data_IF_714044714448
#
_entry.id   IF_714044714448
#
_cell.length_a   1.000
_cell.length_b   1.000
_cell.length_c   1.000
_cell.angle_alpha   90.00
_cell.angle_beta   90.00
_cell.angle_gamma   90.00
#
_symmetry.space_group_name_H-M   'P 1'
#
loop_
_entity.id
_entity.type
_entity.pdbx_description
1 polymer ?
#
# COMPACT_ATOMS: atom_id res chain seq x y z
N UNK A 1 -31.05 -47.75 19.85
CA UNK A 1 -29.82 -46.99 20.47
C UNK A 1 -29.15 -47.17 19.02
N UNK A 2 -29.11 -45.91 18.35
CA UNK A 2 -28.15 -45.92 17.64
C UNK A 2 -27.09 -44.84 17.99
N UNK A 3 -25.43 -45.40 17.91
CA UNK A 3 -24.23 -44.71 18.38
C UNK A 3 -23.78 -44.10 16.89
N UNK A 4 -23.81 -42.78 17.65
CA UNK A 4 -23.13 -41.93 16.08
C UNK A 4 -21.98 -41.83 16.42
N UNK A 5 -21.17 -42.42 15.19
CA UNK A 5 -19.79 -41.82 15.54
C UNK A 5 -19.38 -40.87 15.01
N UNK A 6 -19.22 -39.59 15.38
CA UNK A 6 -18.74 -38.26 14.69
C UNK A 6 -17.04 -38.79 14.38
N UNK A 7 -16.78 -38.88 13.18
CA UNK A 7 -15.33 -38.60 12.50
C UNK A 7 -15.13 -36.51 12.91
N UNK A 8 -14.23 -36.57 14.11
CA UNK A 8 -13.31 -34.94 14.28
C UNK A 8 -12.57 -35.24 12.93
N UNK A 9 -13.01 -34.77 11.87
CA UNK A 9 -11.73 -34.37 10.91
C UNK A 9 -10.94 -33.05 11.41
N UNK A 10 -9.41 -33.12 12.16
CA UNK A 10 -9.10 -32.06 12.59
C UNK A 10 -8.03 -31.13 11.58
N UNK A 11 -8.55 -30.52 10.98
CA UNK A 11 -8.08 -29.51 10.03
C UNK A 11 -6.74 -28.96 10.54
N UNK A 12 -5.31 -29.51 11.12
CA UNK A 12 -4.03 -29.32 11.08
C UNK A 12 -3.91 -28.51 9.98
N UNK A 13 -3.89 -27.25 10.38
CA UNK A 13 -3.19 -26.16 9.62
C UNK A 13 -1.69 -26.17 9.84
N UNK A 14 -1.51 -27.08 8.98
CA UNK A 14 0.57 -27.16 9.24
C UNK A 14 0.82 -25.33 8.71
N UNK A 15 0.91 -24.80 10.02
CA UNK A 15 1.68 -23.27 9.82
C UNK A 15 3.10 -24.14 9.49
N UNK A 16 3.20 -23.90 8.40
CA UNK A 16 4.83 -23.60 8.05
C UNK A 16 5.75 -22.48 8.71
N UNK A 17 6.33 -22.98 10.41
CA UNK A 17 7.17 -21.19 10.84
C UNK A 17 8.30 -21.66 9.53
N UNK A 18 8.26 -20.69 8.73
CA UNK A 18 9.15 -20.59 7.92
C UNK A 18 10.51 -20.30 8.96
N UNK A 19 12.18 -20.43 8.74
CA UNK A 19 13.12 -20.58 9.23
C UNK A 19 13.61 -19.24 9.16
N UNK A 20 13.61 -18.67 9.92
CA UNK A 20 14.70 -17.45 10.55
C UNK A 20 16.07 -17.67 9.65
N UNK A 21 16.50 -16.73 9.15
CA UNK A 21 17.83 -16.51 8.90
C UNK A 21 18.48 -15.83 9.54
N UNK A 22 18.38 -14.45 10.17
CA UNK A 22 18.91 -14.09 10.95
C UNK A 22 19.20 -14.63 11.91
N UNK A 23 20.32 -14.92 12.89
CA UNK A 23 20.69 -14.87 14.42
C UNK A 23 20.88 -14.54 15.03
N UNK A 24 19.88 -14.00 16.27
CA UNK A 24 20.30 -13.24 17.41
C UNK A 24 20.12 -11.75 16.55
N UNK A 25 19.05 -12.15 16.41
CA UNK A 25 18.29 -10.81 16.31
C UNK A 25 17.53 -10.28 16.61
N UNK A 26 17.02 -10.95 18.17
CA UNK A 26 16.25 -10.51 19.08
C UNK A 26 17.33 -10.03 20.61
N UNK A 27 18.26 -10.47 20.07
CA UNK A 27 19.44 -9.33 20.77
C UNK A 27 19.41 -9.77 22.55
N UNK A 28 19.03 -10.40 22.81
CA UNK A 28 18.73 -10.94 24.50
C UNK A 28 19.95 -11.22 24.55
N UNK A 29 21.26 -11.49 24.16
CA UNK A 29 22.42 -11.64 24.84
C UNK A 29 23.13 -10.61 25.33
N UNK A 30 23.38 -9.74 26.51
CA UNK A 30 23.69 -8.08 26.39
C UNK A 30 25.36 -8.00 26.51
N UNK A 31 25.90 -9.50 26.33
CA UNK A 31 27.38 -9.51 26.67
C UNK A 31 27.98 -9.99 24.64
N UNK A 32 26.92 -10.01 23.61
CA UNK A 32 27.65 -10.48 22.77
C UNK A 32 25.95 -10.44 21.57
N UNK A 33 27.01 -9.19 20.58
CA UNK A 33 26.07 -9.25 19.29
C UNK A 33 26.41 -10.19 18.43
N UNK A 34 27.22 -11.45 18.51
CA UNK A 34 27.22 -12.22 17.51
C UNK A 34 26.14 -12.78 17.03
N UNK A 35 26.20 -13.42 15.66
CA UNK A 35 27.02 -12.79 14.82
C UNK A 35 27.07 -11.57 13.89
N UNK A 36 26.49 -10.48 13.94
CA UNK A 36 26.42 -9.34 14.05
C UNK A 36 27.61 -8.46 13.56
N UNK A 37 27.84 -7.49 12.56
CA UNK A 37 29.72 -7.00 12.80
C UNK A 37 28.75 -5.33 12.32
N UNK A 38 29.65 -4.93 13.13
CA UNK A 38 29.77 -3.20 13.08
C UNK A 38 30.99 -2.52 12.54
N UNK A 39 31.03 -2.67 11.34
CA UNK A 39 32.43 -1.89 10.65
C UNK A 39 32.21 -0.11 11.10
N UNK A 40 33.21 0.36 11.50
CA UNK A 40 32.78 1.89 12.31
C UNK A 40 32.20 2.13 12.60
N UNK A 41 31.35 1.67 13.96
CA UNK A 41 30.29 1.69 15.05
C UNK A 41 30.51 1.11 16.21
N UNK A 42 30.11 1.43 17.16
CA UNK A 42 30.01 0.63 18.54
C UNK A 42 28.80 0.26 18.78
N UNK A 43 28.48 -0.95 18.83
CA UNK A 43 27.32 -1.81 19.08
C UNK A 43 27.24 -2.00 20.72
N UNK A 44 26.50 -1.95 21.35
CA UNK A 44 26.37 -2.72 22.88
C UNK A 44 24.46 -2.62 23.21
N UNK A 45 24.43 -4.26 23.70
CA UNK A 45 23.29 -4.27 24.23
C UNK A 45 22.91 -3.11 25.79
N UNK A 46 21.30 -2.99 24.79
CA UNK A 46 20.60 -1.99 26.14
C UNK A 46 19.43 -2.75 26.53
N UNK A 47 19.06 -2.19 27.92
CA UNK A 47 17.57 -2.51 28.30
C UNK A 47 16.91 -1.36 28.06
N UNK A 48 16.63 -1.90 27.21
CA UNK A 48 14.90 -1.10 26.77
C UNK A 48 15.02 -1.81 25.03
N UNK A 49 13.89 -2.40 24.94
CA UNK A 49 13.38 -3.49 24.01
C UNK A 49 12.46 -2.96 23.16
N UNK A 50 11.90 -3.34 21.87
CA UNK A 50 11.19 -3.84 21.33
C UNK A 50 10.61 -4.94 22.21
N UNK A 51 10.95 -6.04 21.98
CA UNK A 51 10.50 -7.13 22.62
C UNK A 51 11.38 -8.08 23.77
N UNK A 52 11.10 -8.62 24.56
CA UNK A 52 12.14 -9.33 25.53
C UNK A 52 13.03 -7.86 26.58
N UNK A 53 14.11 -8.17 26.62
CA UNK A 53 14.50 -7.72 28.26
C UNK A 53 15.34 -6.46 27.30
N UNK A 54 16.34 -7.39 26.17
CA UNK A 54 17.53 -6.29 25.60
C UNK A 54 17.15 -6.14 24.14
N UNK A 55 18.16 -5.03 23.75
CA UNK A 55 18.21 -4.20 22.05
C UNK A 55 19.59 -4.36 22.18
N UNK A 56 19.66 -3.57 20.75
CA UNK A 56 21.42 -3.47 20.36
C UNK A 56 21.38 -2.03 19.91
N UNK A 57 21.95 -1.00 21.11
CA UNK A 57 22.31 0.32 20.72
C UNK A 57 23.70 0.36 19.57
N UNK A 58 23.42 1.38 18.51
CA UNK A 58 24.34 1.30 17.60
C UNK A 58 24.53 2.94 18.04
N UNK A 59 25.77 3.15 18.00
CA UNK A 59 26.59 4.86 18.49
C UNK A 59 28.03 4.62 17.78
N UNK A 60 28.38 5.80 17.91
CA UNK A 60 29.86 6.40 17.56
C UNK A 60 30.22 5.88 15.78
N UNK A 61 29.09 5.81 15.13
CA UNK A 61 29.48 5.60 13.67
C UNK A 61 30.08 6.87 12.90
N UNK A 62 31.49 6.52 12.35
CA UNK A 62 31.95 7.01 11.55
C UNK A 62 31.88 7.20 10.07
N UNK A 63 31.08 6.57 9.54
CA UNK A 63 30.55 6.46 7.99
C UNK A 63 28.83 6.33 7.77
N UNK A 64 28.84 6.97 7.05
CA UNK A 64 27.30 6.40 6.92
C UNK A 64 27.12 5.11 6.38
N UNK A 65 27.93 4.14 5.68
CA UNK A 65 27.87 2.48 5.97
C UNK A 65 28.12 2.13 7.03
N UNK A 66 28.71 2.52 8.18
CA UNK A 66 28.82 1.96 9.92
C UNK A 66 27.58 1.87 10.18
N UNK A 67 27.87 0.28 9.93
CA UNK A 67 26.06 -0.39 10.22
C UNK A 67 26.20 -1.80 10.54
N UNK A 68 24.96 -2.13 11.63
CA UNK A 68 25.16 -3.54 11.81
C UNK A 68 24.64 -4.09 10.70
N UNK A 69 25.68 -5.54 10.23
CA UNK A 69 25.28 -6.36 9.28
C UNK A 69 25.56 -7.78 9.73
N UNK A 70 24.42 -8.69 9.19
CA UNK A 70 25.11 -10.23 9.49
C UNK A 70 25.14 -10.65 8.00
N UNK A 71 25.82 -11.57 7.99
CA UNK A 71 26.33 -12.34 6.88
C UNK A 71 25.58 -13.84 6.63
N UNK A 72 24.32 -13.86 6.09
CA UNK A 72 23.34 -14.78 5.54
C UNK A 72 23.81 -16.11 4.70
N UNK A 73 23.92 -17.22 5.28
CA UNK A 73 24.37 -18.37 4.42
C UNK A 73 23.39 -19.12 3.61
N UNK A 74 23.37 -18.51 2.41
CA UNK A 74 22.32 -19.06 1.34
C UNK A 74 22.49 -19.09 0.00
N UNK A 75 21.93 -20.19 -0.74
CA UNK A 75 22.57 -19.94 -2.11
C UNK A 75 21.80 -19.10 -3.36
N UNK A 76 20.69 -18.63 -2.65
CA UNK A 76 20.36 -17.54 -3.76
C UNK A 76 19.16 -18.44 -4.25
N UNK A 77 18.53 -17.91 -5.65
CA UNK A 77 17.48 -18.12 -6.29
C UNK A 77 15.68 -18.25 -5.28
N UNK A 78 15.47 -17.67 -4.12
CA UNK A 78 14.72 -16.81 -3.45
C UNK A 78 14.30 -15.49 -3.38
N UNK A 79 13.13 -15.64 -3.06
CA UNK A 79 12.62 -14.38 -2.21
C UNK A 79 12.81 -14.56 -0.98
N UNK A 80 12.76 -13.32 -0.33
CA UNK A 80 13.05 -13.56 1.17
C UNK A 80 12.34 -12.37 1.60
N UNK A 81 11.02 -12.05 2.56
CA UNK A 81 11.22 -10.81 3.57
C UNK A 81 11.68 -11.01 4.95
N UNK A 82 12.25 -9.22 4.72
CA UNK A 82 13.01 -8.78 6.01
C UNK A 82 12.38 -8.09 7.16
N UNK A 83 12.48 -8.30 8.34
CA UNK A 83 11.56 -7.33 9.58
C UNK A 83 12.65 -7.32 10.51
N UNK A 84 12.36 -5.97 11.15
CA UNK A 84 13.17 -5.13 12.33
C UNK A 84 12.33 -3.99 12.37
N UNK A 85 12.88 -3.52 14.31
CA UNK A 85 12.30 -2.98 14.71
C UNK A 85 13.33 -1.94 14.78
N UNK A 86 13.34 -0.07 14.48
CA UNK A 86 14.12 0.28 14.67
C UNK A 86 13.54 1.67 15.88
N UNK A 87 14.20 2.48 16.60
CA UNK A 87 14.31 3.38 17.55
C UNK A 87 15.16 4.30 17.35
N UNK A 88 15.10 5.24 16.61
CA UNK A 88 16.19 6.99 16.88
C UNK A 88 16.12 7.32 18.16
N UNK A 89 17.56 7.33 18.72
CA UNK A 89 18.23 7.95 19.44
C UNK A 89 18.41 9.53 19.53
N UNK A 90 19.10 9.44 18.67
CA UNK A 90 19.66 10.84 18.00
C UNK A 90 19.79 11.56 17.00
N UNK A 91 19.70 12.54 16.27
CA UNK A 91 19.46 13.00 15.30
C UNK A 91 20.63 14.24 14.75
N UNK A 92 21.24 14.21 13.54
CA UNK A 92 21.45 15.47 13.29
C UNK A 92 21.22 17.41 14.04
N UNK A 93 22.16 17.55 14.37
CA UNK A 93 21.64 19.13 14.82
C UNK A 93 21.09 19.68 14.12
N UNK A 94 19.13 19.93 14.22
CA UNK A 94 18.92 21.06 13.05
C UNK A 94 17.82 20.19 11.90
N UNK A 95 18.09 18.80 11.90
CA UNK A 95 16.97 17.56 11.36
C UNK A 95 16.29 17.49 12.31
N UNK A 96 14.63 17.21 11.90
CA UNK A 96 13.90 16.53 12.74
C UNK A 96 13.70 15.20 11.91
N UNK A 97 14.11 14.60 11.30
CA UNK A 97 14.21 13.06 10.76
C UNK A 97 15.44 12.82 9.78
N UNK A 98 15.27 11.64 9.88
CA UNK A 98 16.70 10.85 8.87
C UNK A 98 16.04 9.37 7.96
N UNK A 99 16.51 9.42 7.10
CA UNK A 99 16.11 7.95 6.23
C UNK A 99 16.82 6.95 6.40
N UNK A 100 16.19 5.37 6.74
CA UNK A 100 16.68 4.25 7.10
C UNK A 100 16.88 3.26 6.22
N UNK A 101 17.30 2.72 5.87
CA UNK A 101 17.82 1.67 4.74
C UNK A 101 18.40 0.56 4.95
N UNK A 102 17.63 -0.38 4.18
CA UNK A 102 17.89 -1.82 4.84
C UNK A 102 18.47 -2.23 3.12
N UNK A 103 20.02 -2.93 2.84
CA UNK A 103 20.74 -3.26 1.78
C UNK A 103 20.86 -5.26 2.03
N UNK A 104 20.60 -5.22 0.64
CA UNK A 104 21.16 -6.88 0.28
C UNK A 104 22.69 -6.75 -0.40
N UNK A 105 23.68 -6.91 0.27
CA UNK A 105 25.17 -7.18 0.05
C UNK A 105 26.04 -8.31 -0.88
N UNK A 106 26.04 -8.51 -1.75
CA UNK A 106 26.72 -9.95 -2.18
C UNK A 106 26.95 -9.30 -3.60
N UNK A 107 27.83 -10.55 -4.39
CA UNK A 107 28.94 -10.82 -5.58
C UNK A 107 28.11 -11.66 -6.23
N UNK A 108 27.68 -11.21 -7.79
CA UNK A 108 27.00 -12.08 -8.41
C UNK A 108 27.90 -13.29 -8.70
N UNK A 109 27.56 -14.39 -9.85
CA UNK A 109 28.15 -15.36 -10.37
C UNK A 109 29.41 -14.80 -11.17
N UNK A 110 29.31 -13.53 -11.72
CA UNK A 110 30.21 -13.07 -12.71
C UNK A 110 31.29 -12.19 -11.73
N UNK A 111 31.18 -12.08 -10.93
CA UNK A 111 32.22 -11.37 -9.71
C UNK A 111 31.76 -10.14 -9.58
N UNK A 112 30.90 -9.25 -9.90
CA UNK A 112 30.06 -8.05 -9.70
C UNK A 112 29.84 -8.09 -8.27
N UNK A 113 30.19 -6.94 -7.75
CA UNK A 113 29.75 -6.43 -6.39
C UNK A 113 28.08 -6.25 -6.59
N UNK A 114 27.40 -6.35 -5.65
CA UNK A 114 25.92 -5.78 -6.04
C UNK A 114 25.55 -5.12 -4.99
N UNK A 115 25.18 -4.02 -4.33
CA UNK A 115 24.56 -3.56 -3.40
C UNK A 115 22.91 -3.58 -3.67
N UNK A 116 21.81 -3.93 -3.15
CA UNK A 116 20.40 -3.53 -3.29
C UNK A 116 19.88 -2.80 -1.96
N UNK A 117 19.26 -1.87 -2.57
CA UNK A 117 18.48 -1.49 -1.27
C UNK A 117 17.14 -2.43 -1.77
N UNK A 118 16.44 -2.02 -0.72
CA UNK A 118 15.17 -3.06 -0.38
C UNK A 118 14.27 -2.85 0.25
N UNK A 119 14.57 -2.43 1.32
CA UNK A 119 14.30 -1.05 2.28
C UNK A 119 14.35 -0.07 2.68
N UNK A 120 13.92 1.20 2.36
CA UNK A 120 13.66 2.17 2.14
C UNK A 120 12.59 3.58 2.95
N UNK A 121 12.98 3.56 4.01
CA UNK A 121 12.44 4.29 5.52
C UNK A 121 11.69 5.65 5.12
N UNK A 122 11.68 6.68 4.77
CA UNK A 122 11.87 7.82 4.65
C UNK A 122 11.35 8.79 6.01
N UNK A 123 12.17 9.75 6.53
CA UNK A 123 11.61 10.60 7.72
C UNK A 123 11.10 10.12 8.75
N UNK A 124 12.07 8.94 9.16
CA UNK A 124 12.35 8.20 10.40
C UNK A 124 12.58 9.50 11.40
N UNK A 125 11.37 9.78 13.23
CA UNK A 125 11.38 10.82 14.08
C UNK A 125 12.00 10.19 15.38
N UNK A 126 12.14 10.83 16.09
CA UNK A 126 12.54 10.27 17.58
C UNK A 126 11.26 9.80 18.03
N UNK A 127 10.24 11.28 17.94
CA UNK A 127 9.09 10.88 18.09
C UNK A 127 8.32 9.53 17.80
N UNK A 128 8.32 8.74 16.94
CA UNK A 128 8.15 7.40 16.23
C UNK A 128 8.28 6.53 17.54
N UNK A 129 9.38 6.51 18.31
CA UNK A 129 9.92 4.84 19.09
C UNK A 129 10.08 3.91 18.45
N UNK A 130 9.56 2.81 18.44
CA UNK A 130 9.86 1.57 18.06
C UNK A 130 9.19 1.72 16.67
N UNK A 131 9.77 2.15 15.49
CA UNK A 131 9.65 1.67 14.27
C UNK A 131 9.78 0.19 13.33
N UNK A 132 8.69 -0.42 12.55
CA UNK A 132 8.68 -1.66 11.65
C UNK A 132 9.82 -0.82 10.85
N UNK A 133 10.71 -2.29 10.22
CA UNK A 133 10.93 -2.12 9.05
C UNK A 133 11.11 -3.25 8.73
N UNK A 134 10.19 -3.62 7.11
CA UNK A 134 9.83 -4.27 6.36
C UNK A 134 10.10 -4.20 5.12
N UNK A 135 10.40 -5.17 4.43
CA UNK A 135 10.17 -5.70 2.92
C UNK A 135 11.20 -6.62 2.29
N UNK A 136 10.71 -6.75 0.92
CA UNK A 136 11.03 -8.20 0.54
C UNK A 136 12.35 -8.01 -0.87
N UNK A 137 12.89 -9.08 -1.31
CA UNK A 137 14.14 -8.98 -1.79
C UNK A 137 13.85 -10.35 -2.58
N UNK A 138 14.18 -10.09 -3.99
CA UNK A 138 15.14 -11.42 -4.52
C UNK A 138 16.56 -11.87 -4.70
N UNK A 139 16.79 -12.76 -4.19
CA UNK A 139 18.63 -12.54 -4.41
C UNK A 139 18.55 -13.76 -5.47
N UNK A 140 19.39 -13.76 -6.49
CA UNK A 140 19.64 -14.55 -7.57
C UNK A 140 20.68 -15.80 -7.52
N UNK A 141 20.06 -16.85 -8.18
CA UNK A 141 20.80 -18.05 -8.39
C UNK A 141 22.39 -18.00 -8.43
N UNK A 142 23.40 -18.46 -8.01
CA UNK A 142 24.49 -18.58 -7.87
C UNK A 142 25.34 -17.60 -7.49
N UNK A 143 24.78 -16.75 -6.75
CA UNK A 143 25.64 -15.97 -6.06
C UNK A 143 26.99 -16.60 -5.78
N UNK A 144 28.59 -15.66 -5.65
CA UNK A 144 29.91 -16.34 -4.98
C UNK A 144 29.59 -16.10 -3.27
N UNK A 145 29.98 -17.57 -2.83
CA UNK A 145 30.72 -17.90 -1.46
C UNK A 145 28.88 -18.53 -1.07
N UNK A 146 28.12 -18.58 -1.82
CA UNK A 146 26.90 -18.83 -0.76
C UNK A 146 26.20 -17.92 -0.02
N UNK A 147 26.60 -16.76 0.08
CA UNK A 147 26.39 -15.64 1.42
C UNK A 147 25.95 -14.51 0.65
N UNK A 148 24.90 -13.54 1.53
CA UNK A 148 24.87 -12.30 1.04
C UNK A 148 24.99 -11.48 2.36
N UNK A 149 25.13 -10.40 2.25
CA UNK A 149 24.96 -9.57 4.07
C UNK A 149 23.70 -8.88 3.83
N UNK A 150 23.02 -8.90 5.24
CA UNK A 150 21.98 -7.74 5.01
C UNK A 150 22.86 -6.67 6.15
N UNK A 151 22.66 -5.13 5.80
CA UNK A 151 22.47 -4.23 6.51
C UNK A 151 21.51 -2.96 6.38
N UNK A 152 21.49 -2.66 7.79
CA UNK A 152 20.84 -1.37 8.31
C UNK A 152 21.53 0.10 8.61
N UNK A 153 21.66 0.72 7.63
CA UNK A 153 22.14 1.79 7.24
C UNK A 153 21.36 2.79 7.59
N UNK A 154 21.79 3.78 7.93
CA UNK A 154 21.31 5.36 8.19
C UNK A 154 22.17 6.34 7.36
N UNK A 155 21.77 7.50 6.41
CA UNK A 155 22.79 8.46 5.58
C UNK A 155 24.03 8.96 6.98
N UNK A 156 23.43 9.30 7.42
CA UNK A 156 24.04 10.32 8.31
C UNK A 156 24.76 9.70 9.65
N UNK A 157 26.11 9.47 9.51
CA UNK A 157 26.72 9.02 11.21
C UNK A 157 26.67 9.13 12.40
N UNK A 158 26.10 10.71 12.47
CA UNK A 158 25.92 11.32 13.75
C UNK A 158 24.32 10.53 14.10
N UNK A 159 23.62 9.82 13.85
CA UNK A 159 22.15 9.52 13.84
C UNK A 159 22.75 8.23 15.04
N UNK A 160 21.92 7.97 16.45
CA UNK A 160 22.28 6.77 17.21
C UNK A 160 20.89 6.22 17.11
N UNK A 161 20.71 5.10 17.33
CA UNK A 161 19.35 3.81 16.84
C UNK A 161 20.00 2.87 17.53
N UNK A 162 18.62 2.05 17.72
CA UNK A 162 18.50 0.85 18.50
C UNK A 162 17.49 0.17 17.47
N UNK A 163 18.44 -1.14 17.17
CA UNK A 163 17.60 -2.73 16.64
C UNK A 163 16.67 -3.67 17.69
N UNK A 164 15.96 -3.85 17.02
CA UNK A 164 15.89 -5.57 17.78
C UNK A 164 14.93 -6.42 16.80
N UNK A 165 14.25 -7.64 17.03
CA UNK A 165 13.28 -8.45 16.43
C UNK A 165 14.08 -8.58 14.89
N UNK A 166 14.66 -8.43 14.66
CA UNK A 166 15.59 -8.32 13.40
C UNK A 166 14.88 -10.15 12.80
N UNK A 167 14.51 -10.40 11.11
CA UNK A 167 14.60 -12.06 11.04
C UNK A 167 14.28 -11.47 9.84
N UNK A 168 14.65 -12.43 8.83
CA UNK A 168 14.75 -12.45 7.46
C UNK A 168 14.12 -13.92 6.83
N UNK A 169 13.24 -14.14 6.36
CA UNK A 169 12.44 -15.02 5.89
C UNK A 169 12.44 -15.48 4.66
N UNK A 170 12.60 -17.21 4.12
CA UNK A 170 12.21 -17.41 3.03
C UNK A 170 10.67 -16.72 2.40
N UNK A 171 10.24 -16.22 1.43
CA UNK A 171 8.91 -16.30 0.96
C UNK A 171 8.57 -17.66 0.37
N UNK A 172 7.58 -18.27 0.88
CA UNK A 172 7.27 -19.71 -0.22
C UNK A 172 7.02 -19.33 -1.16
N UNK A 173 7.23 -20.06 -2.47
CA UNK A 173 6.55 -19.67 -3.77
C UNK A 173 5.46 -21.11 -3.65
N UNK A 174 4.09 -20.16 -3.68
CA UNK A 174 3.18 -21.10 -3.52
C UNK A 174 2.59 -20.51 -5.37
N UNK A 175 2.62 -22.35 -5.62
CA UNK A 175 2.46 -22.32 -7.09
C UNK A 175 0.88 -22.38 -7.55
N UNK A 176 -0.19 -22.05 -6.11
CA UNK A 176 -1.34 -22.05 -5.89
C UNK A 176 -1.93 -20.93 -5.72
N UNK A 177 -0.82 -20.09 -5.73
CA UNK A 177 -1.85 -18.55 -4.78
C UNK A 177 -2.93 -18.22 -5.87
N UNK A 178 -2.88 -17.75 -7.43
CA UNK A 178 -4.12 -17.70 -7.67
C UNK A 178 -5.06 -18.31 -7.81
N UNK A 179 -4.80 -19.60 -7.70
CA UNK A 179 -6.44 -20.69 -7.43
C UNK A 179 -6.78 -20.31 -5.66
N UNK A 180 -5.90 -20.06 -4.90
CA UNK A 180 -6.55 -19.64 -4.37
C UNK A 180 -7.49 -18.74 -3.49
N UNK A 181 -6.67 -17.34 -4.60
CA UNK A 181 -7.04 -15.94 -4.35
C UNK A 181 -8.41 -16.08 -5.43
N UNK A 182 -8.14 -16.57 -6.36
CA UNK A 182 -9.76 -16.97 -7.11
C UNK A 182 -10.84 -17.48 -6.35
N UNK A 183 -10.36 -18.80 -6.05
CA UNK A 183 -11.48 -19.10 -4.61
C UNK A 183 -11.91 -18.77 -3.56
N UNK A 184 -10.86 -17.58 -3.32
CA UNK A 184 -11.52 -16.34 -2.08
C UNK A 184 -11.92 -15.62 -2.88
N UNK A 185 -11.95 -15.05 -4.07
CA UNK A 185 -13.12 -13.85 -4.81
C UNK A 185 -13.98 -14.60 -4.77
N UNK A 186 -14.58 -16.04 -5.40
CA UNK A 186 -15.60 -16.46 -5.54
C UNK A 186 -16.32 -16.84 -4.03
N UNK A 187 -15.97 -17.18 -2.65
CA UNK A 187 -15.94 -17.06 -2.22
C UNK A 187 -16.35 -15.92 -1.30
N UNK A 188 -16.13 -15.02 -1.34
CA UNK A 188 -16.03 -13.44 -0.51
C UNK A 188 -17.06 -12.42 -1.76
N UNK A 189 -16.54 -12.37 -2.60
CA UNK A 189 -17.35 -11.70 -3.41
C UNK A 189 -18.17 -12.16 -4.33
N UNK A 190 -18.87 -13.28 -4.79
CA UNK A 190 -19.73 -13.67 -5.79
C UNK A 190 -20.39 -14.18 -4.51
N UNK A 191 -21.56 -14.17 -5.40
CA UNK A 191 -22.81 -14.51 -5.29
C UNK A 191 -23.50 -15.66 -5.93
N UNK A 192 -23.66 -16.71 -6.08
CA UNK A 192 -24.85 -17.50 -6.83
C UNK A 192 -26.29 -16.89 -6.59
N UNK A 193 -26.62 -16.06 -7.55
CA UNK A 193 -28.30 -16.15 -8.26
C UNK A 193 -29.00 -17.42 -8.72
N UNK A 194 -29.95 -17.97 -7.87
CA UNK A 194 -31.04 -18.45 -8.60
C UNK A 194 -32.15 -17.91 -9.20
N UNK A 195 -32.57 -17.79 -10.39
CA UNK A 195 -33.78 -17.60 -10.63
C UNK A 195 -34.57 -18.31 -11.26
N UNK A 196 -35.89 -18.78 -10.35
CA UNK A 196 -36.87 -19.84 -11.01
C UNK A 196 -38.13 -19.42 -11.26
N UNK A 197 -38.14 -19.30 -12.64
CA UNK A 197 -39.52 -18.25 -13.28
C UNK A 197 -41.12 -19.23 -12.66
N UNK A 198 -41.68 -18.61 -12.06
CA UNK A 198 -43.14 -19.05 -12.06
C UNK A 198 -44.31 -18.79 -12.38
N UNK A 199 -45.12 -19.54 -13.34
CA UNK A 199 -45.95 -19.02 -13.77
C UNK A 199 -47.36 -19.45 -12.91
N UNK A 200 -48.10 -18.38 -12.61
CA UNK A 200 -49.54 -18.91 -11.95
C UNK A 200 -50.23 -18.68 -12.70
N UNK A 201 -50.55 -20.00 -12.68
CA UNK A 201 -52.17 -20.11 -12.97
C UNK A 201 -53.21 -19.82 -12.00
N UNK A 202 -53.88 -18.81 -12.09
CA UNK A 202 -55.15 -18.47 -11.22
C UNK A 202 -55.94 -19.82 -11.75
N UNK A 203 -56.20 -20.56 -10.71
CA UNK A 203 -57.01 -21.83 -10.70
C UNK A 203 -58.18 -22.15 -11.60
N UNK A 204 -57.96 -22.79 -12.65
CA UNK A 204 -59.19 -23.44 -13.03
C UNK A 204 -59.06 -24.05 -15.05
N UNK A 205 -57.80 -22.93 -15.41
CA UNK A 205 -57.55 -23.42 -16.88
C UNK A 205 -56.23 -24.71 -17.01
N UNK A 206 -57.34 -25.74 -16.81
CA UNK A 206 -56.31 -27.09 -17.65
C UNK A 206 -55.72 -26.70 -19.00
N UNK A 207 -54.58 -26.16 -19.10
CA UNK A 207 -53.83 -26.41 -20.87
C UNK A 207 -54.24 -27.78 -21.52
N UNK A 208 -55.96 -27.91 -21.93
CA UNK A 208 -56.48 -29.10 -22.53
C UNK A 208 -56.07 -28.19 -24.19
N UNK A 209 -55.29 -29.29 -24.94
CA UNK A 209 -54.69 -28.65 -26.37
C UNK A 209 -55.82 -27.92 -27.64
N UNK A 210 -57.18 -27.57 -27.39
CA UNK A 210 -57.88 -27.75 -28.42
C UNK A 210 -58.98 -26.00 -28.31
N UNK A 211 -59.20 -25.54 -26.96
CA UNK A 211 -59.75 -24.64 -27.25
C UNK A 211 -59.42 -23.10 -26.55
N UNK A 212 -58.95 -22.09 -27.32
CA UNK A 212 -58.45 -20.68 -26.63
C UNK A 212 -58.22 -20.08 -25.58
N UNK A 213 -57.74 -20.86 -24.86
CA UNK A 213 -56.52 -20.52 -23.75
C UNK A 213 -55.49 -20.12 -24.01
N UNK A 214 -54.88 -18.72 -23.33
CA UNK A 214 -53.37 -18.11 -23.80
C UNK A 214 -52.60 -18.88 -22.80
N UNK A 215 -51.83 -19.56 -22.85
CA UNK A 215 -51.03 -20.74 -22.60
C UNK A 215 -49.59 -19.49 -22.25
N UNK A 216 -49.02 -19.25 -21.54
CA UNK A 216 -47.74 -18.66 -21.50
C UNK A 216 -46.42 -19.51 -21.77
N UNK A 217 -46.16 -19.61 -23.35
CA UNK A 217 -44.87 -20.30 -23.87
C UNK A 217 -43.93 -20.19 -22.95
N UNK A 218 -42.91 -20.10 -21.92
CA UNK A 218 -42.56 -19.95 -21.07
C UNK A 218 -40.76 -20.36 -21.94
N UNK A 219 -41.15 -21.22 -23.02
CA UNK A 219 -39.85 -21.36 -24.23
C UNK A 219 -39.35 -19.46 -24.87
N UNK A 220 -40.09 -18.66 -24.84
CA UNK A 220 -40.04 -18.00 -25.02
C UNK A 220 -39.95 -16.63 -24.00
N UNK A 221 -39.75 -16.47 -22.88
CA UNK A 221 -39.54 -15.83 -22.56
C UNK A 221 -38.05 -15.45 -21.91
N UNK A 222 -37.25 -14.58 -21.68
CA UNK A 222 -35.86 -14.17 -21.59
C UNK A 222 -35.83 -13.20 -19.96
N UNK A 223 -34.62 -13.35 -19.74
CA UNK A 223 -34.82 -12.63 -18.33
C UNK A 223 -33.04 -11.98 -18.23
N UNK A 224 -33.23 -10.94 -18.72
CA UNK A 224 -31.94 -9.92 -18.53
C UNK A 224 -31.81 -9.82 -16.80
N UNK A 225 -29.97 -9.93 -16.38
CA UNK A 225 -29.94 -9.10 -15.56
C UNK A 225 -29.13 -8.05 -15.42
N UNK A 226 -29.37 -7.36 -14.90
CA UNK A 226 -28.44 -5.67 -15.13
C UNK A 226 -27.61 -5.28 -14.22
N UNK A 227 -26.61 -5.21 -13.90
CA UNK A 227 -26.09 -4.75 -12.33
C UNK A 227 -26.19 -3.20 -12.89
N UNK A 228 -27.05 -2.33 -11.82
CA UNK A 228 -27.66 -1.06 -12.24
C UNK A 228 -26.35 -0.25 -10.89
N UNK A 229 -25.70 -1.37 -10.11
CA UNK A 229 -25.04 -0.78 -8.99
C UNK A 229 -23.88 -1.25 -8.25
N UNK A 230 -22.41 -0.99 -8.03
CA UNK A 230 -21.72 -2.03 -7.50
C UNK A 230 -21.73 -1.32 -5.96
N UNK A 231 -21.48 -2.32 -5.07
CA UNK A 231 -20.90 -2.04 -3.26
C UNK A 231 -19.68 -1.41 -3.30
N UNK A 232 -18.99 -1.64 -4.39
CA UNK A 232 -17.37 -0.82 -4.15
C UNK A 232 -17.36 0.10 -5.09
N UNK A 233 -16.62 1.04 -4.98
CA UNK A 233 -16.57 2.41 -6.02
C UNK A 233 -16.24 1.72 -7.20
N UNK A 234 -16.63 1.82 -8.41
CA UNK A 234 -16.23 1.80 -9.84
C UNK A 234 -16.00 3.12 -10.53
N UNK A 235 -14.50 3.45 -10.71
CA UNK A 235 -14.54 4.83 -11.40
C UNK A 235 -12.95 4.20 -12.26
N UNK A 236 -13.35 5.83 -13.14
CA UNK A 236 -12.04 5.85 -13.86
C UNK A 236 -11.05 7.23 -13.50
N UNK A 237 -9.94 7.28 -13.67
CA UNK A 237 -9.44 9.00 -14.07
C UNK A 237 -9.91 9.60 -14.93
N UNK A 238 -10.20 11.05 -14.43
CA UNK A 238 -10.74 11.94 -15.82
C UNK A 238 -9.67 13.13 -15.61
N UNK A 239 -9.17 13.16 -16.77
CA UNK A 239 -8.75 14.59 -17.30
C UNK A 239 -10.10 15.49 -17.74
N UNK A 240 -9.63 16.86 -17.05
CA UNK A 240 -10.55 18.00 -16.53
C UNK A 240 -10.82 19.11 -17.94
N UNK A 241 -9.77 18.86 -18.61
CA UNK A 241 -9.19 19.88 -19.75
C UNK A 241 -10.32 18.80 -20.74
N UNK A 242 -9.84 17.40 -20.73
CA UNK A 242 -10.53 16.69 -21.85
C UNK A 242 -12.04 16.76 -21.68
N UNK A 243 -12.71 16.79 -20.77
CA UNK A 243 -14.03 16.84 -20.24
C UNK A 243 -14.86 18.04 -20.29
N UNK A 244 -14.11 19.19 -19.92
CA UNK A 244 -14.81 20.87 -20.99
C UNK A 244 -14.72 20.74 -22.14
N UNK A 245 -13.75 20.63 -22.85
CA UNK A 245 -13.64 20.44 -23.95
C UNK A 245 -15.03 20.10 -25.11
N UNK A 246 -15.90 21.25 -25.79
CA UNK A 246 -17.00 20.71 -26.13
C UNK A 246 -16.62 20.01 -27.56
N UNK A 247 -16.03 20.23 -28.47
CA UNK A 247 -15.23 19.12 -29.40
C UNK A 247 -14.80 17.91 -28.90
N UNK A 248 -15.04 17.36 -27.89
CA UNK A 248 -14.55 15.93 -27.22
C UNK A 248 -15.55 15.63 -26.52
N UNK A 249 -16.90 15.54 -26.96
CA UNK A 249 -18.33 14.77 -26.33
C UNK A 249 -17.73 13.36 -26.15
N UNK A 250 -17.25 12.54 -26.81
CA UNK A 250 -17.37 10.95 -26.70
C UNK A 250 -16.14 10.89 -25.24
N UNK A 251 -15.31 11.42 -24.98
CA UNK A 251 -14.40 11.20 -24.05
C UNK A 251 -15.62 11.56 -22.65
N UNK A 252 -15.90 12.50 -22.62
CA UNK A 252 -17.53 12.58 -21.73
C UNK A 252 -18.26 11.24 -21.62
N UNK A 253 -18.83 11.22 -22.66
CA UNK A 253 -20.05 10.06 -22.84
C UNK A 253 -19.52 8.66 -22.09
N UNK A 254 -18.14 8.61 -22.63
CA UNK A 254 -17.67 7.03 -22.72
C UNK A 254 -17.68 7.65 -20.67
N UNK A 255 -17.24 8.38 -20.48
CA UNK A 255 -17.30 8.18 -19.05
C UNK A 255 -18.73 7.92 -18.03
N UNK A 256 -19.56 9.12 -18.84
CA UNK A 256 -20.71 8.54 -18.28
C UNK A 256 -21.59 7.69 -18.52
N UNK A 257 -21.53 6.42 -19.27
CA UNK A 257 -22.05 5.33 -19.47
C UNK A 257 -21.23 4.65 -18.86
N UNK A 258 -19.90 4.17 -18.30
CA UNK A 258 -19.29 3.36 -18.42
C UNK A 258 -18.94 3.42 -16.85
N UNK A 259 -18.88 4.31 -15.63
CA UNK A 259 -18.28 4.59 -14.61
C UNK A 259 -19.39 5.38 -13.49
N UNK A 260 -19.62 5.24 -12.42
CA UNK A 260 -20.34 5.71 -11.16
C UNK A 260 -19.31 6.50 -10.55
N UNK A 261 -17.93 6.69 -10.73
CA UNK A 261 -17.01 7.58 -9.95
C UNK A 261 -16.12 8.10 -10.91
N UNK A 262 -16.09 9.58 -10.82
CA UNK A 262 -14.64 9.57 -11.92
C UNK A 262 -13.60 10.58 -10.50
N UNK A 263 -12.14 10.17 -10.56
CA UNK A 263 -11.44 10.89 -10.19
C UNK A 263 -11.00 12.08 -11.02
N UNK A 264 -10.60 13.34 -10.38
CA UNK A 264 -10.10 14.63 -11.28
C UNK A 264 -8.49 14.52 -11.09
N UNK A 265 -7.81 14.13 -12.72
CA UNK A 265 -6.31 13.57 -12.49
C UNK A 265 -5.57 15.20 -12.49
N UNK A 266 -5.13 14.79 -11.56
CA UNK A 266 -4.45 16.10 -10.68
C UNK A 266 -4.71 17.35 -10.79
N UNK A 267 -6.08 17.59 -11.16
CA UNK A 267 -6.57 18.79 -10.86
C UNK A 267 -7.30 19.35 -9.56
N UNK A 268 -7.14 18.97 -8.69
CA UNK A 268 -6.94 19.31 -7.34
C UNK A 268 -5.64 19.25 -6.52
N UNK A 269 -4.49 19.12 -7.05
CA UNK A 269 -3.03 19.27 -6.94
C UNK A 269 -2.91 19.93 -6.42
N UNK A 270 -2.14 21.43 -5.70
CA UNK A 270 -1.78 22.37 -5.30
C UNK A 270 -1.24 23.40 -6.37
N UNK A 271 -0.61 23.04 -7.23
CA UNK A 271 0.04 23.49 -7.96
C UNK A 271 -0.38 23.76 -9.44
N UNK A 272 -1.19 22.73 -9.73
CA UNK A 272 -1.94 23.24 -10.70
C UNK A 272 -3.00 24.57 -10.11
N UNK A 273 -3.41 24.32 -9.41
CA UNK A 273 -4.44 25.78 -8.75
C UNK A 273 -3.76 26.67 -8.47
N UNK A 274 -2.42 26.70 -7.73
CA UNK A 274 -2.15 27.73 -7.62
C UNK A 274 -0.71 27.90 -7.32
N UNK A 275 -0.47 27.74 -8.80
CA UNK A 275 1.38 27.63 -9.21
C UNK A 275 2.28 28.71 -8.50
N UNK A 276 1.40 29.97 -8.52
CA UNK A 276 1.79 31.62 -7.85
C UNK A 276 0.85 31.78 -6.67
N UNK A 277 1.55 31.96 -5.56
CA UNK A 277 1.05 32.21 -4.10
C UNK A 277 -0.22 33.42 -4.34
N UNK A 278 -1.29 33.10 -3.98
CA UNK A 278 -2.68 33.71 -3.97
C UNK A 278 -3.06 34.03 -5.50
N UNK A 279 -2.35 33.38 -6.40
CA UNK A 279 -3.41 33.81 -7.97
C UNK A 279 -3.90 31.86 -8.17
N UNK A 280 -5.26 32.14 -8.25
CA UNK A 280 -5.79 30.78 -8.03
C UNK A 280 -6.57 30.61 -9.13
N UNK A 281 -5.98 29.21 -10.18
CA UNK A 281 -6.91 28.71 -11.42
C UNK A 281 -7.66 27.56 -11.09
N UNK A 282 -8.45 27.95 -10.99
CA UNK A 282 -9.68 26.77 -10.88
C UNK A 282 -10.72 26.17 -11.68
N UNK A 283 -10.80 27.02 -12.87
CA UNK A 283 -12.16 26.94 -13.54
C UNK A 283 -12.11 25.55 -14.51
N UNK A 284 -11.44 25.07 -14.89
CA UNK A 284 -11.24 23.58 -15.83
C UNK A 284 -12.16 22.77 -14.54
N UNK A 285 -11.20 22.86 -13.54
CA UNK A 285 -11.73 22.11 -12.26
C UNK A 285 -12.76 22.17 -12.32
N UNK A 286 -13.59 23.29 -11.43
CA UNK A 286 -14.76 23.74 -11.34
C UNK A 286 -15.89 23.21 -12.25
N UNK A 287 -15.85 23.78 -13.95
CA UNK A 287 -16.45 23.04 -14.81
C UNK A 287 -16.72 21.56 -15.05
N UNK A 288 -15.59 20.93 -14.72
CA UNK A 288 -15.01 19.25 -14.71
C UNK A 288 -15.71 18.95 -13.78
N UNK A 289 -16.21 19.01 -12.31
CA UNK A 289 -16.74 19.05 -11.50
C UNK A 289 -18.28 19.31 -11.84
N UNK A 290 -18.52 20.22 -12.40
CA UNK A 290 -20.33 20.49 -12.89
C UNK A 290 -20.59 19.51 -13.47
N UNK A 291 -19.56 19.33 -14.96
CA UNK A 291 -19.86 18.25 -15.67
C UNK A 291 -20.36 16.99 -15.11
N UNK A 292 -19.63 15.80 -14.18
CA UNK A 292 -19.71 15.08 -13.66
C UNK A 292 -20.73 14.99 -12.61
N UNK A 293 -20.97 16.16 -11.93
CA UNK A 293 -22.11 16.25 -11.32
C UNK A 293 -23.35 16.12 -12.14
N UNK A 294 -23.66 16.68 -13.08
CA UNK A 294 -25.07 16.71 -13.92
C UNK A 294 -24.82 15.46 -14.61
N UNK A 295 -23.98 14.21 -14.59
CA UNK A 295 -24.05 13.58 -15.19
C UNK A 295 -24.36 12.51 -14.07
N UNK A 296 -24.77 12.69 -12.73
CA UNK A 296 -25.05 11.88 -11.50
C UNK A 296 -23.96 10.81 -10.92
N UNK A 297 -22.46 11.33 -11.67
CA UNK A 297 -21.15 10.94 -11.12
C UNK A 297 -20.26 11.73 -9.50
N UNK A 298 -19.90 9.93 -9.02
CA UNK A 298 -19.94 10.45 -7.81
C UNK A 298 -18.43 10.82 -7.93
N UNK A 299 -17.80 11.63 -7.64
CA UNK A 299 -16.11 12.33 -7.31
C UNK A 299 -15.35 11.94 -6.59
N UNK A 300 -14.20 11.92 -6.68
CA UNK A 300 -13.14 11.86 -6.24
C UNK A 300 -11.66 13.17 -6.46
N UNK A 301 -11.23 13.51 -5.43
CA UNK A 301 -10.22 14.39 -5.37
C UNK A 301 -8.80 13.66 -5.14
N UNK A 302 -7.44 13.41 -5.91
CA UNK A 302 -6.51 13.14 -5.42
C UNK A 302 -5.12 14.08 -5.10
N UNK A 303 -4.46 13.98 -4.13
CA UNK A 303 -3.33 15.24 -3.86
C UNK A 303 -3.55 16.23 -3.38
N UNK A 304 -4.87 16.07 -2.56
CA UNK A 304 -4.45 17.68 -2.04
C UNK A 304 -3.22 18.19 -1.70
N UNK A 305 -2.08 17.67 -1.06
CA UNK A 305 -0.97 17.77 -0.57
C UNK A 305 -0.25 16.25 -1.34
N UNK A 306 1.03 16.65 -1.88
CA UNK A 306 1.88 15.33 -1.99
C UNK A 306 3.27 15.45 -1.00
N UNK A 307 3.62 14.28 -1.48
CA UNK A 307 5.86 14.76 -0.62
C UNK A 307 6.37 14.67 -1.47
N UNK A 308 5.77 14.65 -2.51
CA UNK A 308 6.43 15.32 -4.13
C UNK A 308 7.07 16.57 -4.17
N UNK A 309 8.09 17.03 -3.92
CA UNK A 309 8.44 18.69 -4.04
C UNK A 309 7.71 19.41 -5.33
N UNK A 310 7.91 18.39 -6.39
CA UNK A 310 7.48 18.91 -7.77
C UNK A 310 5.92 18.90 -8.03
N UNK A 311 5.51 18.49 -6.62
CA UNK A 311 3.49 18.95 -6.89
C UNK A 311 3.11 19.85 -5.66
N UNK A 312 3.93 20.66 -5.35
CA UNK A 312 3.79 21.54 -4.33
C UNK A 312 4.19 23.08 -4.98
N UNK A 313 3.07 24.15 -4.97
CA UNK A 313 3.96 25.78 -6.11
C UNK A 313 5.19 25.43 -5.00
N UNK A 314 6.48 25.94 -5.95
CA UNK A 314 7.78 26.72 -5.78
C UNK A 314 7.45 28.02 -4.16
N UNK A 315 6.55 28.15 -4.35
CA UNK A 315 6.47 29.31 -3.37
C UNK A 315 6.24 28.77 -2.02
N UNK A 316 5.74 28.10 -1.52
CA UNK A 316 5.79 26.80 -0.19
C UNK A 316 6.89 27.15 -0.28
N UNK A 317 7.78 26.66 -0.36
CA UNK A 317 9.25 26.30 0.35
C UNK A 317 10.02 27.48 0.61
N UNK A 318 9.65 28.44 0.28
CA UNK A 318 10.49 30.27 0.26
C UNK A 318 9.36 30.45 1.83
N UNK A 319 8.49 29.86 1.89
CA UNK A 319 7.82 30.18 3.05
C UNK A 319 8.45 29.99 4.69
N UNK A 320 8.33 30.51 5.71
CA UNK A 320 8.95 30.32 7.20
C UNK A 320 7.93 29.08 7.96
N UNK A 321 8.51 28.60 8.26
CA UNK A 321 7.40 27.67 8.94
C UNK A 321 6.18 27.79 9.44
N UNK A 322 6.32 28.92 10.08
CA UNK A 322 4.99 29.43 10.73
C UNK A 322 3.54 29.97 9.59
N UNK A 323 4.21 30.52 8.17
CA UNK A 323 3.17 30.61 7.46
C UNK A 323 3.25 29.52 6.23
N UNK A 324 4.03 28.30 6.33
CA UNK A 324 3.56 27.10 5.40
C UNK A 324 2.55 26.46 6.49
N UNK A 325 2.14 26.49 7.57
CA UNK A 325 0.78 25.97 8.33
C UNK A 325 -0.32 26.95 8.35
N UNK A 326 -0.06 28.09 7.78
CA UNK A 326 -1.41 28.95 7.62
C UNK A 326 -1.66 28.65 6.38
N UNK A 327 -0.58 28.62 5.12
CA UNK A 327 -0.96 28.45 3.36
C UNK A 327 -1.65 26.81 4.00
N UNK A 328 -1.29 25.69 4.83
CA UNK A 328 -1.88 24.86 4.53
C UNK A 328 -3.03 24.94 5.18
N UNK A 329 -3.77 25.49 6.04
CA UNK A 329 -4.95 25.64 6.64
C UNK A 329 -5.88 26.23 5.61
N UNK A 330 -5.02 27.48 4.76
CA UNK A 330 -6.00 28.26 3.89
C UNK A 330 -6.70 27.38 2.63
N UNK A 331 -5.47 26.77 2.22
CA UNK A 331 -5.83 25.84 1.13
C UNK A 331 -7.07 24.81 1.59
N UNK A 332 -6.77 24.00 2.93
CA UNK A 332 -7.99 22.87 3.23
C UNK A 332 -9.23 23.91 3.29
N UNK A 333 -9.38 24.99 3.50
CA UNK A 333 -10.45 25.87 4.37
C UNK A 333 -11.39 26.02 2.59
N UNK A 334 -10.36 26.31 1.46
CA UNK A 334 -10.76 26.30 0.43
C UNK A 334 -11.19 25.43 -0.26
N UNK A 335 -10.45 24.56 -0.09
CA UNK A 335 -10.90 23.13 -0.35
C UNK A 335 -12.18 22.72 -0.27
N UNK A 336 -12.30 22.80 0.89
CA UNK A 336 -14.08 22.67 1.58
C UNK A 336 -14.64 22.90 1.14
N UNK A 337 -14.48 24.89 1.10
CA UNK A 337 -15.49 25.43 0.45
C UNK A 337 -15.84 25.57 -0.91
N UNK A 338 -14.89 25.11 -1.78
CA UNK A 338 -15.17 24.46 -3.33
C UNK A 338 -15.56 23.05 -3.40
N UNK A 339 -15.78 22.06 -2.14
CA UNK A 339 -16.37 21.01 -2.14
C UNK A 339 -17.47 21.06 -1.23
N UNK A 340 -18.16 21.87 -1.10
CA UNK A 340 -19.11 21.91 -0.35
C UNK A 340 -19.99 20.75 -0.31
N UNK A 341 -20.44 20.33 0.74
CA UNK A 341 -21.52 18.80 1.20
C UNK A 341 -21.38 17.52 0.09
N UNK A 342 -20.74 16.56 0.28
CA UNK A 342 -20.99 15.43 -0.39
C UNK A 342 -19.85 14.85 -1.36
N UNK A 343 -18.24 14.85 -0.71
CA UNK A 343 -17.25 14.27 -0.87
C UNK A 343 -16.75 13.38 -0.39
N UNK A 344 -16.32 12.58 -0.68
CA UNK A 344 -15.49 11.24 0.34
C UNK A 344 -14.23 11.75 -0.46
N UNK A 345 -13.64 12.56 0.99
CA UNK A 345 -11.31 12.59 0.44
C UNK A 345 -11.36 11.07 0.76
N UNK A 346 -10.47 10.47 -0.38
CA UNK A 346 -9.51 9.56 0.44
C UNK A 346 -8.16 9.76 0.94
N UNK A 347 -7.59 10.84 -0.03
CA UNK A 347 -6.10 11.38 -0.16
C UNK A 347 -5.67 12.98 0.49
N UNK A 348 -5.75 13.07 1.74
CA UNK A 348 -5.38 14.33 2.19
C UNK A 348 -3.92 14.70 1.49
N UNK A 349 -3.17 13.42 1.81
CA UNK A 349 -1.69 13.88 1.16
C UNK A 349 -1.55 12.12 0.38
N UNK A 350 -1.05 12.63 -0.83
CA UNK A 350 -0.80 11.83 -1.84
C UNK A 350 0.62 11.32 -1.60
N UNK A 351 1.15 10.26 -2.42
CA UNK A 351 2.49 9.80 -1.83
C UNK A 351 3.23 9.67 -0.46
N UNK A 352 2.29 9.90 0.53
CA UNK A 352 3.04 9.52 1.78
C UNK A 352 3.49 8.09 1.35
N UNK A 353 4.45 7.94 1.12
CA UNK A 353 5.53 7.07 1.31
C UNK A 353 5.76 6.81 2.37
N UNK A 354 4.39 6.26 3.24
CA UNK A 354 5.41 4.79 4.05
C UNK A 354 5.77 3.69 3.57
N UNK A 355 6.76 3.84 3.31
CA UNK A 355 7.71 3.02 2.33
C UNK A 355 7.36 1.28 3.19
N UNK A 356 6.25 0.69 2.61
CA UNK A 356 6.49 -0.91 3.50
C UNK A 356 8.13 -1.40 3.84
#
# INVERSE_FOLDING_TARGET
>A
MVIGIFLFVSLYNVVFSATNLIVNGDFENPNSIDPWECLGCKPNGLRNSYKGDWSVMVTNRDQSFSALTQRIRSTGGENYIFKSYIKLLKLVRGTMYTDVHVYVKYTDRYGTYIKQRFVDYPKVQIGFGWTELSGDVYIPNGIQSNNFNVSIEIPEHEVDFMLDEASLTVIPNNPYWKSQADSEIDRLRKATLTLTPVAHHNSDYYCQHNQGSYCIDISYMYVEIKQTRSQYAFGSTIQPDLLVNDSLTNYGQFMYDNFEWGEIDNGIQWINMESDQRQLDNETLVQALQRLRSHGLKRWGSGLFSALSKSNPNWISKLPLRDINLAIKDRINYMAALFNERYVYNFLIQDLVIND
#
